data_IF_710787795238
#
_entry.id   IF_710787795238
#
_cell.length_a   1.000
_cell.length_b   1.000
_cell.length_c   1.000
_cell.angle_alpha   90.00
_cell.angle_beta   90.00
_cell.angle_gamma   90.00
#
_symmetry.space_group_name_H-M   'P 1'
#
loop_
_entity.id
_entity.type
_entity.pdbx_description
1 polymer ?
#
# COMPACT_ATOMS: atom_id res chain seq x y z
N UNK A 1 -8.66 4.97 -11.51
CA UNK A 1 -7.13 3.98 -11.10
C UNK A 1 -7.24 2.81 -12.00
N UNK A 2 -7.85 1.22 -11.75
CA UNK A 2 -7.24 0.95 -12.88
C UNK A 2 -7.88 0.68 -13.83
N UNK A 3 -8.72 1.51 -14.40
CA UNK A 3 -9.21 1.82 -15.88
C UNK A 3 -8.32 2.70 -16.16
N UNK A 4 -7.26 3.30 -15.74
CA UNK A 4 -6.23 3.84 -16.49
C UNK A 4 -4.87 2.70 -16.86
N UNK A 5 -4.78 1.92 -16.10
CA UNK A 5 -4.04 0.65 -16.45
C UNK A 5 -4.59 -0.42 -17.73
N UNK A 6 -5.72 -0.16 -18.25
CA UNK A 6 -6.24 -0.97 -19.08
C UNK A 6 -5.86 -1.47 -20.04
N UNK A 7 -4.78 -0.43 -20.61
CA UNK A 7 -5.18 -0.75 -21.90
C UNK A 7 -3.53 -0.97 -22.81
N UNK A 8 -2.71 -0.72 -22.10
CA UNK A 8 -1.26 -0.51 -22.21
C UNK A 8 -0.17 -0.87 -21.69
N UNK A 9 -0.07 -1.13 -20.65
CA UNK A 9 0.69 -1.39 -19.35
C UNK A 9 0.90 -3.35 -18.89
N UNK A 10 2.11 -3.69 -19.16
CA UNK A 10 2.80 -5.20 -19.11
C UNK A 10 3.10 -5.85 -18.21
N UNK A 11 3.03 -4.64 -17.35
CA UNK A 11 3.77 -4.86 -15.80
C UNK A 11 3.40 -4.21 -14.78
N UNK A 12 3.31 -4.53 -13.56
CA UNK A 12 3.08 -3.67 -12.56
C UNK A 12 3.57 -4.17 -11.38
N UNK A 13 4.78 -3.59 -10.93
CA UNK A 13 5.36 -3.72 -9.20
C UNK A 13 4.44 -3.67 -8.21
N UNK A 14 4.46 -4.82 -7.94
CA UNK A 14 3.92 -5.22 -6.06
C UNK A 14 4.92 -5.22 -4.83
N UNK A 15 5.09 -3.67 -4.17
CA UNK A 15 6.23 -4.10 -3.36
C UNK A 15 5.28 -4.50 -1.70
N UNK A 16 5.95 -5.25 -1.55
CA UNK A 16 5.76 -5.82 0.13
C UNK A 16 6.99 -5.55 0.71
N UNK A 17 6.62 -5.83 2.09
CA UNK A 17 7.85 -5.72 3.28
C UNK A 17 7.31 -7.16 3.96
N UNK A 18 8.38 -8.31 4.37
CA UNK A 18 8.50 -9.32 4.84
C UNK A 18 9.07 -9.36 6.19
N UNK A 19 8.95 -10.26 7.31
CA UNK A 19 9.47 -10.16 8.27
C UNK A 19 11.06 -10.88 8.55
N UNK A 20 10.74 -12.25 7.62
CA UNK A 20 11.69 -13.27 7.03
C UNK A 20 11.97 -13.61 5.81
N UNK A 21 11.31 -12.72 4.71
CA UNK A 21 11.94 -12.80 3.23
C UNK A 21 10.53 -13.94 2.66
N UNK A 22 9.51 -14.33 4.03
CA UNK A 22 8.49 -14.98 3.20
C UNK A 22 7.03 -14.61 4.24
N UNK A 23 7.15 -14.52 5.32
CA UNK A 23 6.03 -13.99 6.02
C UNK A 23 5.69 -12.20 6.30
N UNK A 24 4.21 -12.19 5.65
CA UNK A 24 3.77 -10.29 5.80
C UNK A 24 3.68 -10.74 7.25
N UNK A 25 3.78 -9.33 8.03
CA UNK A 25 3.67 -9.03 9.30
C UNK A 25 2.20 -8.65 9.71
N UNK A 26 1.23 -8.92 8.94
CA UNK A 26 0.08 -8.72 9.57
C UNK A 26 -1.10 -9.79 8.86
N UNK A 27 -2.09 -10.11 9.37
CA UNK A 27 -3.26 -10.40 8.61
C UNK A 27 -4.02 -9.68 7.79
N UNK A 28 -3.93 -8.43 7.79
CA UNK A 28 -4.37 -7.13 7.05
C UNK A 28 -3.64 -7.17 5.48
N UNK A 29 -2.55 -7.00 5.39
CA UNK A 29 -1.74 -7.15 4.58
C UNK A 29 -1.66 -8.44 3.80
N UNK A 30 -1.64 -9.80 4.14
CA UNK A 30 -2.14 -10.72 3.34
C UNK A 30 -3.57 -10.61 2.88
N UNK A 31 -4.42 -10.63 3.30
CA UNK A 31 -5.51 -9.99 2.52
C UNK A 31 -5.40 -8.96 1.55
N UNK A 32 -5.21 -7.82 2.17
CA UNK A 32 -4.95 -6.66 0.57
C UNK A 32 -4.01 -7.31 -0.45
N UNK A 33 -3.02 -8.03 -0.27
CA UNK A 33 -1.86 -8.96 -1.36
C UNK A 33 -2.95 -10.08 -1.99
N UNK A 34 -3.70 -10.63 -1.18
CA UNK A 34 -4.38 -11.64 -1.99
C UNK A 34 -6.37 -11.06 -2.77
N UNK A 35 -6.21 -9.53 -2.49
CA UNK A 35 -7.53 -9.21 -3.05
C UNK A 35 -6.65 -8.74 -4.14
N UNK A 36 -6.08 -7.92 -4.40
CA UNK A 36 -5.04 -7.26 -5.56
C UNK A 36 -4.76 -8.14 -6.50
N UNK A 37 -4.33 -9.86 -5.88
CA UNK A 37 -3.31 -10.66 -7.14
C UNK A 37 -4.83 -11.24 -7.36
N UNK A 38 -6.04 -11.61 -6.80
CA UNK A 38 -7.30 -12.46 -7.63
C UNK A 38 -7.88 -11.21 -8.24
N UNK A 39 -7.77 -10.09 -8.06
CA UNK A 39 -8.53 -8.72 -8.98
C UNK A 39 -7.66 -8.59 -10.34
N UNK A 40 -6.54 -8.34 -10.12
CA UNK A 40 -5.52 -8.82 -11.38
C UNK A 40 -5.78 -9.55 -12.51
N UNK A 41 -5.60 -11.18 -11.69
CA UNK A 41 -6.14 -12.24 -12.23
C UNK A 41 -7.36 -12.25 -13.41
N UNK A 42 -8.24 -12.04 -12.67
CA UNK A 42 -9.74 -11.53 -12.97
C UNK A 42 -10.05 -10.80 -14.13
N UNK A 43 -9.55 -9.82 -13.90
CA UNK A 43 -9.65 -8.35 -14.89
C UNK A 43 -8.75 -8.07 -15.72
N UNK A 44 -7.56 -8.34 -15.32
CA UNK A 44 -5.88 -8.16 -15.95
C UNK A 44 -4.87 -9.56 -16.56
N UNK A 45 -5.47 -10.72 -16.81
CA UNK A 45 -4.61 -11.61 -16.53
C UNK A 45 -3.48 -11.60 -17.48
N UNK A 46 -3.11 -10.63 -18.04
CA UNK A 46 -1.84 -10.25 -19.23
C UNK A 46 -1.12 -9.80 -18.45
N UNK A 47 -1.45 -8.69 -17.74
CA UNK A 47 -0.35 -8.16 -16.84
C UNK A 47 0.37 -8.41 -16.01
N UNK A 48 1.74 -8.83 -15.95
CA UNK A 48 2.72 -9.26 -15.07
C UNK A 48 2.91 -8.48 -14.12
N UNK A 49 2.73 -9.66 -12.89
CA UNK A 49 2.80 -8.65 -11.38
C UNK A 49 4.43 -9.10 -11.26
N UNK A 50 5.40 -8.09 -10.88
CA UNK A 50 6.61 -8.23 -10.37
C UNK A 50 6.47 -8.03 -9.02
N UNK A 51 7.28 -9.02 -8.00
CA UNK A 51 7.71 -8.66 -6.56
C UNK A 51 8.56 -7.71 -6.09
N UNK A 52 8.64 -7.25 -5.03
CA UNK A 52 9.58 -6.46 -4.66
C UNK A 52 9.53 -6.52 -3.36
N UNK A 53 10.33 -7.14 -2.35
CA UNK A 53 10.48 -7.68 -1.14
C UNK A 53 11.47 -6.65 -0.35
N UNK A 54 11.51 -5.43 0.27
CA UNK A 54 12.17 -4.71 1.37
C UNK A 54 11.52 -5.46 2.65
N UNK A 55 12.39 -6.59 2.79
CA UNK A 55 12.46 -6.78 3.84
C UNK A 55 12.76 -6.12 5.58
N UNK A 56 11.75 -6.27 6.25
CA UNK A 56 12.05 -6.09 7.56
C UNK A 56 13.21 -5.95 8.57
N UNK A 57 14.11 -7.00 8.26
CA UNK A 57 15.39 -7.56 8.35
C UNK A 57 16.12 -6.60 7.51
N UNK A 58 16.07 -6.06 6.71
CA UNK A 58 16.91 -5.55 5.76
C UNK A 58 17.59 -4.04 5.89
N UNK A 59 18.42 -3.57 5.71
CA UNK A 59 18.77 -2.27 6.24
C UNK A 59 18.25 -1.25 5.10
N UNK A 60 18.26 0.10 5.30
CA UNK A 60 17.91 1.41 4.14
C UNK A 60 18.49 0.71 2.99
N UNK A 61 20.05 0.79 3.84
CA UNK A 61 21.04 1.02 2.27
C UNK A 61 20.98 -0.58 1.04
N UNK A 62 20.15 -1.61 1.86
CA UNK A 62 20.04 -2.86 1.14
C UNK A 62 18.83 -2.49 0.34
N UNK A 63 17.61 -1.88 1.22
CA UNK A 63 16.64 -1.38 0.11
C UNK A 63 17.20 -0.59 -1.24
N UNK A 64 17.28 0.20 -0.98
CA UNK A 64 17.80 1.29 -1.94
C UNK A 64 18.64 0.29 -3.43
N UNK A 65 19.83 -0.37 -2.77
CA UNK A 65 19.98 -1.63 -4.11
C UNK A 65 18.92 -2.20 -4.74
N UNK A 66 18.16 -3.03 -3.91
CA UNK A 66 17.17 -4.30 -4.27
C UNK A 66 16.30 -3.26 -5.39
N UNK A 67 15.80 -1.71 -4.97
CA UNK A 67 15.56 -0.64 -5.49
C UNK A 67 15.93 -0.42 -7.00
N UNK A 68 17.54 -0.19 -6.80
CA UNK A 68 17.82 0.31 -8.01
C UNK A 68 17.99 -0.90 -9.08
N UNK A 69 18.55 -1.87 -8.41
CA UNK A 69 18.65 -3.78 -9.29
C UNK A 69 17.01 -3.23 -10.04
N UNK A 70 15.84 -3.67 -9.59
CA UNK A 70 14.86 -3.75 -10.05
C UNK A 70 14.36 -3.04 -11.00
N UNK A 71 14.23 -1.62 -10.62
CA UNK A 71 14.16 -0.60 -11.42
C UNK A 71 14.91 -0.44 -12.74
N UNK A 72 16.47 -1.07 -12.59
CA UNK A 72 16.97 -1.19 -14.13
C UNK A 72 16.83 -2.02 -14.63
N UNK A 73 16.24 -3.45 -14.43
CA UNK A 73 15.81 -4.79 -15.26
C UNK A 73 14.29 -4.95 -15.63
N UNK A 74 13.64 -3.26 -15.07
CA UNK A 74 12.02 -3.03 -15.34
C UNK A 74 11.94 -1.57 -15.94
N UNK A 75 12.81 -0.90 -16.97
CA UNK A 75 12.36 0.13 -17.14
C UNK A 75 11.27 0.73 -17.50
N UNK A 76 10.18 -0.42 -17.76
CA UNK A 76 8.78 0.08 -18.42
C UNK A 76 8.15 -0.62 -17.74
N UNK A 77 8.51 -0.38 -16.20
CA UNK A 77 7.58 -0.17 -14.94
C UNK A 77 7.26 0.95 -14.39
N UNK A 78 5.76 1.51 -15.17
CA UNK A 78 4.93 2.20 -14.43
C UNK A 78 3.99 2.59 -12.91
N UNK A 79 3.65 1.46 -12.92
CA UNK A 79 2.58 1.76 -11.83
C UNK A 79 3.41 0.61 -10.50
N UNK A 80 3.45 0.77 -9.21
CA UNK A 80 3.79 0.26 -8.14
C UNK A 80 2.59 0.28 -7.25
N UNK A 81 2.33 -0.53 -6.41
CA UNK A 81 1.35 -0.48 -5.42
C UNK A 81 2.03 -1.40 -4.22
N UNK A 82 1.84 -0.85 -2.99
CA UNK A 82 2.03 -1.25 -1.91
C UNK A 82 1.31 -1.94 -0.87
N UNK A 83 1.24 -2.96 -0.20
CA UNK A 83 0.06 -3.47 0.80
C UNK A 83 0.45 -3.26 1.82
N UNK A 84 1.63 -2.49 2.07
CA UNK A 84 1.86 -1.57 3.86
C UNK A 84 1.61 -0.27 3.97
N UNK A 85 1.92 0.45 4.59
CA UNK A 85 2.28 1.79 5.02
C UNK A 85 3.33 2.50 4.69
N UNK A 86 4.05 1.30 4.21
CA UNK A 86 5.22 1.74 3.59
C UNK A 86 5.73 2.65 2.60
N UNK A 87 4.18 2.77 1.50
CA UNK A 87 4.88 3.56 0.11
C UNK A 87 6.04 4.91 0.11
N UNK A 88 6.18 5.44 1.21
CA UNK A 88 7.19 6.81 0.74
C UNK A 88 8.16 5.54 0.75
N UNK A 89 8.99 4.48 1.18
CA UNK A 89 9.93 4.02 1.08
C UNK A 89 10.36 4.18 -0.88
N UNK A 90 9.41 3.82 -1.78
CA UNK A 90 9.60 3.71 -2.96
C UNK A 90 9.52 5.08 -3.51
N UNK A 91 8.56 6.44 -2.80
CA UNK A 91 8.02 7.31 -3.38
C UNK A 91 9.75 8.50 -2.91
N UNK A 92 10.01 8.11 -1.87
CA UNK A 92 11.50 8.96 -1.62
C UNK A 92 12.86 8.56 -2.72
N UNK A 93 12.40 6.93 -3.01
CA UNK A 93 13.66 6.66 -3.51
C UNK A 93 13.37 7.33 -5.22
N UNK A 94 12.39 6.88 -5.70
CA UNK A 94 11.88 7.53 -6.57
C UNK A 94 12.30 9.28 -7.04
N UNK A 95 11.85 9.56 -6.31
CA UNK A 95 12.34 11.21 -5.88
C UNK A 95 13.71 11.65 -5.93
N UNK A 96 14.87 10.85 -5.39
CA UNK A 96 16.00 10.98 -5.58
C UNK A 96 16.41 10.39 -6.82
N UNK A 97 16.18 9.49 -7.53
CA UNK A 97 16.17 8.47 -8.82
C UNK A 97 15.69 9.97 -9.62
N UNK A 98 14.93 10.84 -9.75
CA UNK A 98 14.31 11.80 -10.86
C UNK A 98 13.10 11.01 -11.33
N UNK A 99 12.69 9.85 -11.01
CA UNK A 99 11.96 8.82 -11.96
C UNK A 99 10.32 9.33 -11.44
N UNK A 100 9.77 10.49 -12.49
CA UNK A 100 8.60 10.87 -11.85
C UNK A 100 7.50 10.06 -12.75
N UNK A 101 8.16 8.92 -13.47
CA UNK A 101 6.83 8.64 -14.59
C UNK A 101 6.10 7.41 -13.97
N UNK A 102 6.39 6.99 -12.89
CA UNK A 102 5.67 5.98 -11.91
C UNK A 102 4.70 6.19 -10.89
N UNK A 103 3.66 5.57 -11.54
CA UNK A 103 2.48 5.95 -10.35
C UNK A 103 2.56 4.95 -9.16
N UNK A 104 2.35 5.76 -7.58
CA UNK A 104 2.44 4.68 -6.35
C UNK A 104 1.14 4.84 -6.20
N UNK A 105 0.33 3.65 -5.81
CA UNK A 105 -0.74 3.68 -4.74
C UNK A 105 -0.13 2.99 -3.28
N UNK A 106 -0.52 3.46 -2.27
CA UNK A 106 -0.41 2.56 -1.24
C UNK A 106 -1.76 3.10 -0.08
N UNK A 107 -0.98 2.39 1.14
CA UNK A 107 -2.23 2.40 2.33
C UNK A 107 -1.78 2.89 3.17
N UNK A 108 -2.16 3.75 4.17
CA UNK A 108 -2.18 4.33 4.96
C UNK A 108 -1.88 5.71 5.45
N UNK A 109 -2.35 6.51 5.43
CA UNK A 109 -2.16 8.24 6.00
C UNK A 109 -1.07 7.98 6.77
N UNK A 110 0.06 7.36 7.10
CA UNK A 110 1.06 7.85 8.07
C UNK A 110 1.93 9.51 7.72
N UNK A 111 2.44 10.03 8.39
CA UNK A 111 2.85 11.06 8.52
C UNK A 111 4.05 11.36 7.23
N UNK A 112 4.72 10.27 7.00
CA UNK A 112 5.74 10.00 5.42
C UNK A 112 4.75 10.28 4.41
N UNK A 113 3.99 9.33 4.53
CA UNK A 113 2.95 9.17 3.17
C UNK A 113 2.42 10.14 2.78
N UNK A 114 1.88 10.86 3.67
CA UNK A 114 0.74 12.05 3.95
C UNK A 114 1.94 12.93 3.18
N UNK A 115 2.99 13.36 3.32
CA UNK A 115 4.05 14.21 2.83
C UNK A 115 4.27 13.62 1.66
N UNK A 116 4.54 12.78 1.01
CA UNK A 116 4.88 12.26 -0.15
C UNK A 116 3.24 12.66 -1.45
N UNK A 117 2.30 12.45 -0.90
CA UNK A 117 1.27 12.52 -1.47
C UNK A 117 0.95 13.87 -1.90
N UNK A 118 1.58 15.17 -1.08
CA UNK A 118 1.74 16.56 -1.48
C UNK A 118 2.39 16.95 -2.39
N UNK A 119 4.06 16.18 -2.42
CA UNK A 119 4.98 16.37 -2.86
C UNK A 119 4.73 15.79 -4.40
N UNK A 120 3.38 15.00 -4.59
CA UNK A 120 3.23 14.22 -5.98
C UNK A 120 3.81 13.28 -5.90
N UNK A 121 4.67 12.61 -5.50
CA UNK A 121 5.35 11.23 -5.37
C UNK A 121 4.85 10.52 -5.21
N UNK A 122 3.59 9.38 -4.40
CA UNK A 122 2.59 8.96 -4.48
C UNK A 122 1.60 9.59 -5.15
N UNK A 123 0.83 9.03 -5.93
CA UNK A 123 -0.18 9.13 -6.72
C UNK A 123 -1.96 9.19 -5.56
N UNK A 124 -1.95 8.25 -5.26
CA UNK A 124 -2.96 7.41 -4.29
C UNK A 124 -2.74 6.76 -2.99
N UNK A 125 -3.47 7.24 -2.01
CA UNK A 125 -3.17 6.34 -0.37
C UNK A 125 -4.95 5.65 -0.59
N UNK A 126 -4.73 4.74 -0.07
CA UNK A 126 -5.89 4.32 0.77
C UNK A 126 -6.38 4.50 2.21
N UNK A 127 -6.93 5.39 2.30
CA UNK A 127 -6.74 5.82 3.81
C UNK A 127 -8.06 5.36 4.84
N UNK A 128 -7.90 4.15 5.87
CA UNK A 128 -8.62 3.70 7.23
C UNK A 128 -9.15 4.32 8.60
N UNK A 129 -8.87 5.55 8.31
CA UNK A 129 -9.52 6.58 9.29
C UNK A 129 -9.02 5.71 10.99
N UNK A 130 -7.67 5.74 11.49
CA UNK A 130 -7.26 5.24 11.94
C UNK A 130 -7.63 5.83 13.76
N UNK A 131 -7.99 7.07 13.55
CA UNK A 131 -8.30 8.14 14.99
C UNK A 131 -10.42 7.32 15.00
N UNK A 132 -11.01 7.31 14.26
CA UNK A 132 -12.16 7.00 14.20
C UNK A 132 -12.02 5.54 14.50
N UNK A 133 -11.21 4.61 14.22
CA UNK A 133 -11.22 2.86 14.43
C UNK A 133 -11.00 3.20 15.60
N UNK A 134 -9.88 4.06 16.51
CA UNK A 134 -9.60 3.80 17.81
C UNK A 134 -10.69 4.36 18.83
N UNK A 135 -11.05 5.30 18.76
CA UNK A 135 -12.33 6.16 19.01
C UNK A 135 -13.60 4.63 19.36
N UNK A 136 -14.34 4.70 17.99
CA UNK A 136 -15.38 3.72 18.16
C UNK A 136 -15.16 2.25 18.93
N UNK A 137 -13.85 1.61 18.76
CA UNK A 137 -13.34 0.40 19.56
C UNK A 137 -13.41 0.52 20.93
N UNK A 138 -12.62 1.98 21.39
CA UNK A 138 -12.77 1.98 23.18
C UNK A 138 -14.90 2.42 23.44
N UNK A 139 -15.00 3.03 22.35
CA UNK A 139 -16.31 3.48 22.29
C UNK A 139 -17.54 1.96 22.94
N UNK A 140 -17.28 1.47 21.57
CA UNK A 140 -18.05 -0.06 21.56
C UNK A 140 -17.59 -0.83 23.48
N UNK A 141 -16.49 -0.69 23.48
CA UNK A 141 -16.10 -1.61 24.76
C UNK A 141 -17.15 -0.85 25.91
N UNK A 142 -16.79 0.38 26.31
CA UNK A 142 -17.41 1.39 27.46
C UNK A 142 -19.07 0.49 27.45
N UNK A 143 -19.26 0.60 26.25
CA UNK A 143 -21.50 0.82 25.71
C UNK A 143 -21.85 -0.89 26.43
N UNK A 144 -21.08 -1.87 25.73
CA UNK A 144 -20.88 -3.24 26.20
C UNK A 144 -20.75 -3.43 27.66
N UNK A 145 -19.45 -3.06 28.36
CA UNK A 145 -18.67 -3.68 29.48
C UNK A 145 -19.06 -3.06 30.52
N UNK A 146 -19.36 -1.36 30.66
CA UNK A 146 -19.93 -0.67 32.08
C UNK A 146 -21.41 -0.28 31.32
N UNK A 147 -22.06 0.26 30.00
CA UNK A 147 -22.91 0.70 30.35
C UNK A 147 -23.94 -0.56 30.07
N UNK A 148 -23.57 -1.87 29.42
CA UNK A 148 -24.45 -3.33 29.32
C UNK A 148 -25.61 -2.86 28.06
N UNK A 149 -25.01 -2.08 27.63
CA UNK A 149 -25.78 -1.98 25.94
C UNK A 149 -25.37 -2.83 25.27
N UNK A 150 -26.07 -3.46 24.04
CA UNK A 150 -25.99 -3.94 23.09
C UNK A 150 -25.31 -3.64 21.75
N UNK A 151 -24.25 -4.00 21.52
CA UNK A 151 -23.46 -3.16 20.44
C UNK A 151 -23.36 -3.99 19.52
N UNK A 152 -22.90 -3.60 18.12
CA UNK A 152 -23.06 -4.27 16.75
C UNK A 152 -21.16 -5.12 16.84
N UNK A 153 -21.59 -6.43 16.45
CA UNK A 153 -19.97 -7.23 16.66
C UNK A 153 -19.50 -6.82 16.01
N UNK A 154 -19.78 -6.28 14.50
CA UNK A 154 -18.78 -5.85 13.42
C UNK A 154 -19.48 -4.65 12.68
N UNK A 155 -18.29 -3.58 12.82
CA UNK A 155 -18.75 -2.14 12.25
C UNK A 155 -17.50 -1.79 11.26
N UNK A 156 -18.13 -1.76 10.41
CA UNK A 156 -17.53 -1.13 9.13
C UNK A 156 -17.11 -0.49 9.04
N UNK A 157 -15.63 0.28 8.78
CA UNK A 157 -15.43 2.01 8.42
C UNK A 157 -15.48 2.15 6.81
N UNK A 158 -15.72 3.21 6.47
CA UNK A 158 -15.45 3.81 5.62
C UNK A 158 -14.07 3.70 5.44
N UNK A 159 -13.49 3.61 3.48
CA UNK A 159 -12.31 3.60 3.01
C UNK A 159 -12.70 5.02 1.91
N UNK A 160 -11.39 5.42 2.45
CA UNK A 160 -11.12 6.85 1.41
C UNK A 160 -9.91 6.77 0.28
N UNK A 161 -10.12 7.54 -1.02
CA UNK A 161 -9.04 7.56 -1.90
C UNK A 161 -8.58 8.73 -1.52
N UNK A 162 -7.09 9.15 -1.13
CA UNK A 162 -6.67 10.21 -1.30
C UNK A 162 -5.71 10.37 -2.27
N UNK A 163 -5.67 11.68 -3.07
CA UNK A 163 -4.97 12.25 -3.84
C UNK A 163 -4.28 13.38 -3.71
N UNK A 164 -3.02 14.11 -4.57
CA UNK A 164 -3.01 15.09 -4.53
C UNK A 164 -3.77 15.94 -5.04
N UNK A 165 -4.70 16.54 -4.90
CA UNK A 165 -5.59 17.77 -5.98
C UNK A 165 -4.56 19.03 -6.84
#
# INVERSE_FOLDING_TARGET
MLMLLASQEKEILLMKQTVDGHKLPSKQQENREIGFMHYMQEHFPNVRINTLDLSLMQTAKQHTLLMEEYFSQHPDTHHCITVSSKAHLVAEFLLKTQRNDIQIMGYDMVAKNAECVRKGSISFLIAQHGYQQGYYSVDALVRNTILKKNVTPVNYMPIEILSKE
#
